data_IF_270248006334
#
_entry.id   IF_270248006334
#
_cell.length_a   1.000
_cell.length_b   1.000
_cell.length_c   1.000
_cell.angle_alpha   90.00
_cell.angle_beta   90.00
_cell.angle_gamma   90.00
#
_symmetry.space_group_name_H-M   'P 1'
#
loop_
_entity.id
_entity.type
_entity.pdbx_description
1 polymer ?
#
# COMPACT_ATOMS: atom_id res chain seq x y z
N UNK A 1 -8.13 0.47 -4.31
CA UNK A 1 -7.18 0.23 -3.84
C UNK A 1 -6.40 -1.46 -3.15
N UNK A 2 -7.09 -1.48 -3.00
CA UNK A 2 -7.26 -3.55 -2.28
C UNK A 2 -6.94 -3.88 -3.43
N UNK A 3 -8.12 -4.29 -4.23
CA UNK A 3 -8.13 -4.79 -5.43
C UNK A 3 -7.21 -4.57 -6.55
N UNK A 4 -6.95 -2.90 -6.35
CA UNK A 4 -5.39 -2.63 -7.43
C UNK A 4 -4.08 -3.18 -6.93
N UNK A 5 -3.90 -3.01 -5.54
CA UNK A 5 -2.83 -4.21 -5.21
C UNK A 5 -3.20 -5.54 -5.12
N UNK A 6 -3.79 -6.35 -4.90
CA UNK A 6 -4.25 -7.72 -5.24
C UNK A 6 -4.00 -7.80 -6.76
N UNK A 7 -4.26 -7.00 -7.88
CA UNK A 7 -4.01 -7.10 -9.44
C UNK A 7 -2.04 -6.97 -9.61
N UNK A 8 -1.86 -6.15 -9.01
CA UNK A 8 -0.50 -6.04 -9.33
C UNK A 8 0.54 -7.01 -8.57
N UNK A 9 0.05 -7.92 -7.89
CA UNK A 9 0.37 -8.64 -6.77
C UNK A 9 0.44 -9.81 -7.41
N UNK A 10 -0.79 -9.93 -8.52
CA UNK A 10 -0.82 -11.20 -9.00
C UNK A 10 0.10 -11.50 -10.26
N UNK A 11 0.31 -9.79 -10.43
CA UNK A 11 1.29 -9.70 -11.23
C UNK A 11 2.97 -9.89 -10.90
N UNK A 12 2.80 -10.49 -10.05
CA UNK A 12 4.02 -10.22 -9.17
C UNK A 12 5.08 -9.39 -8.33
N UNK A 13 4.09 -8.34 -8.11
CA UNK A 13 4.86 -7.22 -7.70
C UNK A 13 4.43 -7.71 -6.00
N UNK A 14 6.15 -7.64 -5.44
CA UNK A 14 5.84 -7.84 -3.99
C UNK A 14 5.96 -6.65 -2.98
N UNK A 15 5.75 -5.86 -3.80
CA UNK A 15 6.24 -4.23 -3.30
C UNK A 15 5.71 -3.13 -4.03
N UNK A 16 5.02 -2.17 -2.79
CA UNK A 16 4.08 -1.17 -3.48
C UNK A 16 4.97 0.40 -2.70
N UNK A 17 5.01 1.25 -3.76
CA UNK A 17 5.99 2.51 -3.64
C UNK A 17 4.34 3.23 -3.85
N UNK A 18 4.05 4.40 -2.06
CA UNK A 18 3.05 5.38 -2.08
C UNK A 18 3.02 6.75 -2.58
N UNK A 19 4.14 6.65 -2.92
CA UNK A 19 4.35 7.80 -3.92
C UNK A 19 3.82 7.63 -5.38
N UNK A 20 4.65 6.17 -6.11
CA UNK A 20 4.69 5.44 -7.58
C UNK A 20 2.24 6.13 -7.55
N UNK A 21 1.86 5.20 -6.30
CA UNK A 21 0.83 4.95 -6.02
C UNK A 21 -0.59 6.07 -6.58
N UNK A 22 0.24 7.21 -5.48
CA UNK A 22 -0.74 8.67 -5.68
C UNK A 22 -0.50 9.65 -6.47
N UNK A 23 1.28 8.97 -7.66
CA UNK A 23 1.51 10.74 -8.13
C UNK A 23 0.80 11.07 -9.00
N UNK A 24 -0.83 10.64 -9.66
CA UNK A 24 -1.59 10.96 -10.50
C UNK A 24 -2.95 11.31 -9.80
N UNK A 25 -3.02 11.44 -8.43
CA UNK A 25 -3.98 11.25 -7.24
C UNK A 25 -3.86 13.11 -6.70
N UNK A 26 -5.41 13.44 -6.40
CA UNK A 26 -6.35 14.44 -5.70
C UNK A 26 -5.65 14.10 -4.09
N UNK A 27 -5.57 15.39 -3.52
CA UNK A 27 -4.96 15.51 -1.91
C UNK A 27 -6.32 14.35 -1.45
N UNK A 28 -7.32 14.18 -1.32
CA UNK A 28 -8.54 13.29 -0.93
C UNK A 28 -8.35 12.30 -1.45
N UNK A 29 -7.67 12.10 -2.55
CA UNK A 29 -7.54 10.51 -3.06
C UNK A 29 -6.43 9.62 -2.58
N UNK A 30 -5.16 10.83 -2.17
CA UNK A 30 -4.01 10.44 -1.42
C UNK A 30 -4.58 10.36 -0.25
N UNK A 31 -5.05 11.16 0.39
CA UNK A 31 -5.71 11.18 2.16
C UNK A 31 -6.65 9.60 2.13
N UNK A 32 -7.42 9.26 1.60
CA UNK A 32 -8.46 8.11 1.43
C UNK A 32 -7.13 6.39 1.43
N UNK A 33 -6.19 6.77 0.29
CA UNK A 33 -5.19 5.76 0.09
C UNK A 33 -4.43 5.36 1.48
N UNK A 34 -3.62 6.66 1.79
CA UNK A 34 -3.06 6.61 3.14
C UNK A 34 -3.54 5.36 3.84
N UNK A 35 -5.31 6.23 4.78
CA UNK A 35 -6.00 5.73 5.83
C UNK A 35 -6.28 4.26 5.49
N UNK A 36 -6.75 3.83 4.21
CA UNK A 36 -6.39 1.78 3.82
C UNK A 36 -5.30 1.62 4.33
N UNK A 37 -4.21 1.96 4.08
CA UNK A 37 -2.76 1.39 4.34
C UNK A 37 -2.20 1.32 5.66
N UNK A 38 -3.19 2.22 6.10
CA UNK A 38 -3.16 1.81 7.51
C UNK A 38 -3.78 0.75 8.48
N UNK A 39 -5.19 0.75 7.41
CA UNK A 39 -6.34 -0.11 8.19
C UNK A 39 -5.83 -1.58 7.47
N UNK A 40 -5.02 -1.62 6.52
CA UNK A 40 -4.47 -3.11 5.79
C UNK A 40 -3.63 -3.33 6.92
N UNK A 41 -2.63 -2.64 7.17
CA UNK A 41 -1.20 -2.68 8.36
C UNK A 41 -1.98 -3.23 9.64
N UNK A 42 -3.29 -3.02 10.01
CA UNK A 42 -3.87 -2.91 11.32
C UNK A 42 -4.25 -4.64 11.17
N UNK A 43 -4.72 -5.12 9.70
CA UNK A 43 -4.88 -6.45 9.67
C UNK A 43 -4.16 -7.30 9.31
N UNK A 44 -2.52 -6.97 9.35
CA UNK A 44 -1.33 -8.03 9.20
C UNK A 44 -1.23 -8.28 7.44
N UNK A 45 -1.99 -7.62 6.85
CA UNK A 45 -2.16 -7.79 5.22
C UNK A 45 -1.21 -7.30 4.39
N UNK A 46 -0.42 -6.16 5.02
CA UNK A 46 0.62 -5.70 4.44
C UNK A 46 2.06 -4.91 5.38
N UNK A 47 3.11 -4.78 5.29
CA UNK A 47 4.36 -4.51 6.43
C UNK A 47 4.45 -3.17 5.40
N UNK A 48 4.24 -2.34 6.53
CA UNK A 48 4.76 -0.42 6.01
C UNK A 48 6.20 -0.16 6.63
N UNK A 49 7.24 0.10 5.39
CA UNK A 49 8.67 0.57 5.67
C UNK A 49 8.29 2.33 5.40
N UNK A 50 9.49 2.67 6.02
CA UNK A 50 10.04 4.28 5.44
C UNK A 50 11.11 4.35 5.73
N UNK A 51 11.78 4.95 5.20
CA UNK A 51 13.37 4.86 4.95
C UNK A 51 14.16 6.29 5.79
N UNK A 52 13.28 7.48 6.26
CA UNK A 52 13.52 8.48 6.93
C UNK A 52 11.97 9.29 6.84
N UNK A 53 12.11 10.16 7.82
CA UNK A 53 11.02 11.49 7.67
C UNK A 53 10.34 11.63 6.37
N UNK A 54 9.22 12.05 5.86
CA UNK A 54 8.53 11.93 4.88
C UNK A 54 9.07 11.17 3.62
N UNK A 55 10.20 10.28 3.79
CA UNK A 55 10.12 9.42 2.91
C UNK A 55 9.34 8.94 2.18
N UNK A 56 10.06 8.08 0.69
CA UNK A 56 8.63 6.94 0.41
C UNK A 56 7.95 6.28 1.57
N UNK A 57 6.73 5.60 1.26
CA UNK A 57 5.97 4.59 2.25
C UNK A 57 5.88 3.23 1.05
N UNK A 58 7.20 2.07 1.78
CA UNK A 58 6.76 0.65 0.89
C UNK A 58 5.84 -0.02 1.34
N UNK A 59 5.43 -0.19 0.78
CA UNK A 59 4.20 -1.24 1.31
C UNK A 59 4.86 -2.87 0.68
N UNK A 60 4.72 -3.61 1.90
CA UNK A 60 5.33 -5.27 1.61
C UNK A 60 4.30 -5.90 1.87
N UNK A 61 3.64 -6.89 0.97
CA UNK A 61 2.82 -8.07 1.40
C UNK A 61 3.14 -8.72 2.18
N UNK A 62 2.17 -9.23 3.26
CA UNK A 62 1.96 -9.40 4.48
C UNK A 62 1.26 -11.20 4.20
N UNK A 63 1.56 -12.18 5.01
CA UNK A 63 0.69 -13.15 4.96
C UNK A 63 -0.82 -13.23 4.97
N UNK A 64 -1.88 -12.25 5.89
CA UNK A 64 -3.25 -12.04 5.61
C UNK A 64 -3.38 -11.50 4.08
N UNK A 65 -2.39 -10.78 3.39
CA UNK A 65 -2.75 -10.46 2.20
C UNK A 65 -3.88 -11.14 1.39
N UNK A 66 -3.18 -12.50 1.09
CA UNK A 66 -4.11 -13.45 0.39
C UNK A 66 -5.10 -14.37 0.87
N UNK A 67 -5.67 -14.01 2.20
CA UNK A 67 -6.71 -14.09 2.71
C UNK A 67 -7.49 -13.47 2.85
N UNK A 68 -7.53 -12.08 2.22
CA UNK A 68 -8.46 -10.99 2.44
C UNK A 68 -9.43 -10.51 1.02
#
# INVERSE_FOLDING_TARGET
>A
ILRSLQHSYEEGSSHFSLLKLCEKQDQKQVAMNLYSFLVLKKHGAIHLSQSGPYADIIATVGPMFAKL
#
